data_IF_575636404290
#
_entry.id   IF_575636404290
#
_cell.length_a   1.000
_cell.length_b   1.000
_cell.length_c   1.000
_cell.angle_alpha   90.00
_cell.angle_beta   90.00
_cell.angle_gamma   90.00
#
_symmetry.space_group_name_H-M   'P 1'
#
loop_
_entity.id
_entity.type
_entity.pdbx_description
1 polymer ?
#
# COMPACT_ATOMS: atom_id res chain seq x y z
N UNK A 1 37.69 -23.80 -38.27
CA UNK A 1 37.30 -22.33 -37.37
C UNK A 1 36.06 -22.48 -37.13
N UNK A 2 35.64 -23.21 -36.17
CA UNK A 2 34.20 -23.58 -35.20
C UNK A 2 33.62 -22.22 -34.98
N UNK A 3 32.40 -21.27 -35.22
CA UNK A 3 31.94 -20.24 -35.24
C UNK A 3 31.02 -20.82 -34.41
N UNK A 4 30.85 -20.49 -32.78
CA UNK A 4 30.23 -20.38 -31.57
C UNK A 4 29.09 -19.64 -31.71
N UNK A 5 28.22 -19.90 -32.49
CA UNK A 5 26.80 -18.74 -32.13
C UNK A 5 26.51 -18.78 -30.83
N UNK A 6 26.81 -17.52 -30.12
CA UNK A 6 26.54 -17.38 -29.03
C UNK A 6 24.66 -17.58 -28.78
N UNK A 7 23.74 -18.08 -28.19
CA UNK A 7 22.53 -17.94 -27.89
C UNK A 7 22.00 -17.05 -26.87
N UNK A 8 22.15 -15.88 -27.03
CA UNK A 8 21.38 -15.08 -26.21
C UNK A 8 19.89 -15.47 -25.59
N UNK A 9 20.03 -16.13 -24.45
CA UNK A 9 18.83 -16.54 -23.68
C UNK A 9 18.03 -14.63 -23.78
N UNK A 10 17.05 -14.72 -24.10
CA UNK A 10 16.25 -13.36 -23.57
C UNK A 10 15.45 -14.15 -22.43
N UNK A 11 16.38 -13.54 -21.02
CA UNK A 11 15.54 -13.68 -19.75
C UNK A 11 14.39 -12.81 -19.99
N UNK A 12 13.41 -14.02 -20.25
CA UNK A 12 12.05 -12.68 -20.04
C UNK A 12 11.68 -12.62 -18.31
N UNK A 13 11.58 -10.99 -18.52
CA UNK A 13 11.30 -10.66 -17.34
C UNK A 13 10.04 -11.22 -16.91
N UNK A 14 9.98 -11.74 -15.29
CA UNK A 14 8.52 -12.10 -15.11
C UNK A 14 8.49 -10.88 -13.74
N UNK A 15 7.12 -10.10 -14.75
CA UNK A 15 6.72 -8.86 -13.99
C UNK A 15 5.41 -9.25 -14.14
N UNK A 16 4.62 -8.46 -12.83
CA UNK A 16 3.50 -8.20 -12.68
C UNK A 16 2.55 -7.11 -13.83
N UNK A 17 0.91 -6.91 -13.63
CA UNK A 17 0.93 -5.57 -13.75
C UNK A 17 0.50 -4.57 -12.71
N UNK A 18 1.05 -3.70 -12.87
CA UNK A 18 0.84 -2.57 -12.36
C UNK A 18 -0.60 -1.71 -11.78
N UNK A 19 -1.16 -2.01 -10.62
CA UNK A 19 -2.36 -2.40 -10.12
C UNK A 19 -2.61 -0.87 -9.55
N UNK A 20 -1.58 -0.08 -8.89
CA UNK A 20 -1.73 1.50 -9.00
C UNK A 20 -0.15 1.92 -8.94
N UNK A 21 0.11 2.67 -9.06
CA UNK A 21 1.54 3.40 -9.22
C UNK A 21 1.40 4.37 -8.27
N UNK A 22 2.36 4.61 -7.12
CA UNK A 22 2.79 5.56 -5.90
C UNK A 22 3.65 6.67 -6.62
N UNK A 23 4.53 6.36 -7.83
CA UNK A 23 5.02 7.17 -8.37
C UNK A 23 5.41 8.65 -8.13
N UNK A 24 6.10 8.85 -7.34
CA UNK A 24 6.62 10.45 -7.06
C UNK A 24 6.32 11.45 -8.50
N UNK A 25 6.71 11.27 -9.33
CA UNK A 25 6.94 11.90 -10.44
C UNK A 25 5.92 13.14 -10.61
N UNK A 26 4.52 12.53 -10.43
CA UNK A 26 3.34 13.55 -10.75
C UNK A 26 3.56 14.18 -9.86
N UNK A 27 4.47 14.54 -8.89
CA UNK A 27 4.73 15.64 -7.36
C UNK A 27 5.76 16.17 -7.91
N UNK A 28 5.96 17.54 -8.24
CA UNK A 28 6.67 18.60 -8.90
C UNK A 28 7.40 19.12 -7.24
N UNK A 29 6.71 18.98 -5.77
CA UNK A 29 6.49 19.54 -4.62
C UNK A 29 5.51 19.36 -3.87
N UNK A 30 6.11 19.55 -2.51
CA UNK A 30 5.32 18.92 -1.34
C UNK A 30 4.08 19.62 -1.11
N UNK A 31 3.36 21.17 -2.28
CA UNK A 31 2.04 21.32 -2.59
C UNK A 31 1.26 20.60 -3.31
N UNK A 32 1.94 19.50 -3.71
CA UNK A 32 1.33 18.79 -4.93
C UNK A 32 -0.02 17.98 -4.02
N UNK A 33 0.63 17.86 -2.62
CA UNK A 33 -0.05 16.63 -1.74
C UNK A 33 -1.20 17.49 -1.38
N UNK A 34 -1.37 18.85 -1.18
CA UNK A 34 -2.61 19.73 -0.92
C UNK A 34 -3.66 19.77 -1.84
N UNK A 35 -3.31 18.80 -2.86
CA UNK A 35 -4.41 19.31 -4.18
C UNK A 35 -5.33 18.41 -3.74
N UNK A 36 -5.28 17.51 -2.77
CA UNK A 36 -6.23 16.41 -2.27
C UNK A 36 -7.07 16.88 -1.75
N UNK A 37 -8.37 16.84 -1.05
CA UNK A 37 -9.02 16.47 0.22
C UNK A 37 -10.20 15.42 -0.34
N UNK A 38 -10.97 15.17 1.01
CA UNK A 38 -12.23 14.41 0.89
C UNK A 38 -13.74 14.58 -0.13
N UNK A 39 -13.37 16.33 -0.81
CA UNK A 39 -14.48 16.69 -1.74
C UNK A 39 -13.95 16.53 -2.97
N UNK A 40 -12.48 16.35 -3.09
CA UNK A 40 -11.54 16.31 -4.13
C UNK A 40 -10.31 15.03 -4.14
N UNK A 41 -10.86 14.06 -4.52
CA UNK A 41 -9.87 13.13 -4.35
C UNK A 41 -9.30 12.83 -5.46
N UNK A 42 -8.04 13.44 -5.66
CA UNK A 42 -7.36 13.70 -6.95
C UNK A 42 -6.03 13.14 -6.84
N UNK A 43 -5.21 12.41 -7.64
CA UNK A 43 -3.74 12.31 -7.07
C UNK A 43 -3.95 10.65 -6.92
N UNK A 44 -2.58 10.62 -6.57
CA UNK A 44 -2.22 9.26 -6.59
C UNK A 44 -2.15 8.32 -5.14
N UNK A 45 -2.13 9.56 -3.64
CA UNK A 45 -1.96 9.30 -2.57
C UNK A 45 -3.46 10.59 -1.82
N UNK A 46 -3.71 10.09 -0.82
CA UNK A 46 -4.27 10.56 0.38
C UNK A 46 -3.63 11.26 1.46
N UNK A 47 -4.02 12.81 1.53
CA UNK A 47 -3.01 13.22 2.77
C UNK A 47 -3.73 13.68 3.83
N UNK A 48 -3.91 13.48 4.74
CA UNK A 48 -4.82 13.93 5.58
C UNK A 48 -4.28 12.92 7.36
N UNK A 49 -3.41 12.36 7.19
CA UNK A 49 -2.76 11.77 8.35
C UNK A 49 -1.42 12.49 8.71
N UNK A 50 -1.60 13.75 9.27
CA UNK A 50 -0.79 14.57 9.49
C UNK A 50 -0.71 15.53 10.48
N UNK A 51 0.42 16.26 11.08
CA UNK A 51 0.06 17.35 12.12
C UNK A 51 -0.33 18.71 11.46
N UNK A 52 -0.24 20.11 11.81
CA UNK A 52 -1.13 21.28 11.94
C UNK A 52 -0.01 21.96 11.05
N UNK A 53 1.36 21.80 10.50
CA UNK A 53 1.93 22.68 9.86
C UNK A 53 2.28 22.91 8.72
N UNK A 54 2.53 23.15 8.05
CA UNK A 54 2.62 23.08 6.21
C UNK A 54 2.84 21.76 5.73
N UNK A 55 2.32 21.31 4.94
CA UNK A 55 2.97 20.19 4.36
C UNK A 55 4.75 19.94 3.93
N UNK A 56 4.81 21.10 3.38
CA UNK A 56 6.42 21.20 3.55
C UNK A 56 7.61 20.69 4.64
N UNK A 57 7.12 20.85 6.00
CA UNK A 57 7.71 20.52 7.50
C UNK A 57 7.48 18.98 7.21
N UNK A 58 6.28 18.40 6.63
CA UNK A 58 6.53 16.80 6.63
C UNK A 58 6.69 16.39 5.02
N UNK A 59 6.71 16.41 4.43
CA UNK A 59 6.89 16.03 3.18
C UNK A 59 7.92 16.89 2.36
N UNK A 60 8.58 16.48 1.39
CA UNK A 60 9.64 17.06 0.70
C UNK A 60 10.16 16.09 -0.41
N UNK A 61 10.25 16.91 -1.54
CA UNK A 61 11.06 16.04 -2.96
C UNK A 61 12.16 16.21 -3.66
N UNK A 62 12.98 15.42 -3.96
CA UNK A 62 14.36 15.47 -4.27
C UNK A 62 14.53 14.34 -5.37
N UNK A 63 15.40 14.28 -6.11
CA UNK A 63 16.19 13.36 -6.42
C UNK A 63 17.23 12.75 -5.99
N UNK A 64 17.74 12.98 -4.52
CA UNK A 64 18.79 12.72 -3.68
C UNK A 64 17.99 12.11 -3.00
N UNK A 65 16.31 11.91 -3.09
CA UNK A 65 15.46 11.30 -1.88
C UNK A 65 15.13 9.60 -2.59
N UNK A 66 15.65 9.19 -3.61
CA UNK A 66 15.52 8.34 -3.98
C UNK A 66 16.34 7.34 -4.08
N UNK A 67 16.16 5.36 -3.71
CA UNK A 67 16.88 4.87 -4.47
C UNK A 67 17.50 4.94 -5.68
N UNK A 68 19.15 5.58 -5.84
CA UNK A 68 19.86 5.77 -6.77
C UNK A 68 19.36 4.33 -8.35
N UNK A 69 19.40 3.08 -7.86
CA UNK A 69 18.91 2.19 -8.90
C UNK A 69 17.43 2.25 -9.42
N UNK A 70 16.59 3.53 -8.59
CA UNK A 70 15.28 3.75 -9.31
C UNK A 70 15.63 4.31 -10.43
N UNK A 71 15.37 4.22 -11.56
CA UNK A 71 15.75 4.99 -12.64
C UNK A 71 14.14 5.53 -12.96
N UNK A 72 13.31 4.44 -12.64
CA UNK A 72 11.85 5.07 -13.73
C UNK A 72 11.48 6.35 -12.43
N UNK A 73 12.12 6.68 -11.53
CA UNK A 73 11.48 8.02 -10.56
C UNK A 73 12.69 9.31 -10.54
N UNK A 74 12.23 10.47 -10.70
CA UNK A 74 12.89 11.42 -10.84
C UNK A 74 13.19 12.18 -9.49
N UNK A 75 12.10 12.11 -8.35
CA UNK A 75 12.39 12.48 -7.21
C UNK A 75 11.55 10.94 -6.60
N UNK A 76 12.73 11.18 -5.31
CA UNK A 76 11.82 10.19 -4.25
C UNK A 76 11.43 11.23 -2.82
N UNK A 77 10.87 10.79 -2.06
CA UNK A 77 10.19 11.32 -0.86
C UNK A 77 10.84 11.56 -0.02
N UNK A 78 11.28 12.46 1.03
CA UNK A 78 11.57 12.98 2.46
C UNK A 78 10.54 12.78 3.02
N UNK A 79 9.92 12.11 4.27
CA UNK A 79 8.96 11.95 4.96
C UNK A 79 9.38 12.16 6.60
N UNK A 80 8.65 13.51 7.18
CA UNK A 80 9.69 13.82 8.34
C UNK A 80 8.03 13.54 9.30
N UNK A 81 9.52 13.09 10.69
CA UNK A 81 7.80 13.30 11.52
C UNK A 81 8.55 13.85 12.49
N UNK A 82 8.23 14.76 13.37
CA UNK A 82 8.67 15.68 14.50
C UNK A 82 7.25 15.53 15.37
N UNK A 83 7.77 16.50 16.60
CA UNK A 83 6.60 16.87 17.35
C UNK A 83 5.54 17.49 17.12
N UNK A 84 5.13 18.17 15.90
CA UNK A 84 3.88 18.76 15.10
C UNK A 84 3.57 17.76 14.59
N UNK A 85 3.86 16.89 14.72
CA UNK A 85 3.00 15.32 13.83
C UNK A 85 2.13 14.61 14.50
N UNK A 86 1.31 15.36 15.17
CA UNK A 86 -0.28 14.88 15.88
C UNK A 86 -0.88 15.16 14.83
N UNK A 87 -2.11 14.20 14.73
CA UNK A 87 -3.41 14.16 13.84
C UNK A 87 -4.69 14.10 14.51
N UNK A 88 -4.77 13.18 15.45
CA UNK A 88 -5.95 12.42 15.81
C UNK A 88 -5.63 12.17 17.42
N UNK A 89 -4.67 12.12 17.85
CA UNK A 89 -4.14 11.47 19.15
C UNK A 89 -2.53 12.07 19.82
N UNK A 90 -2.02 11.64 20.47
CA UNK A 90 -0.98 11.95 20.83
C UNK A 90 0.30 11.37 20.11
N UNK A 91 -0.11 10.13 19.37
CA UNK A 91 0.97 9.65 18.54
C UNK A 91 1.45 10.80 17.38
N UNK A 92 2.86 10.57 17.25
CA UNK A 92 3.24 11.60 16.11
C UNK A 92 3.33 10.27 14.67
N UNK A 93 2.38 11.27 13.64
CA UNK A 93 2.07 10.32 12.32
C UNK A 93 2.12 11.17 11.09
N UNK A 94 2.98 10.65 10.48
CA UNK A 94 3.20 11.22 8.69
C UNK A 94 3.19 10.22 7.88
N UNK A 95 2.01 9.87 7.23
CA UNK A 95 1.37 9.15 6.53
C UNK A 95 0.76 9.39 5.28
N UNK A 96 1.00 8.79 3.85
CA UNK A 96 0.08 8.68 2.73
C UNK A 96 -0.65 7.44 2.44
N UNK A 97 -1.64 7.85 2.15
CA UNK A 97 -2.74 6.36 1.52
C UNK A 97 -2.72 6.54 0.08
N UNK A 98 -2.71 5.03 -0.06
CA UNK A 98 -3.70 5.16 -1.79
C UNK A 98 -4.18 5.92 -2.09
N UNK A 99 -4.41 6.95 -3.07
CA UNK A 99 -5.91 7.33 -3.79
C UNK A 99 -6.27 6.50 -5.07
N UNK A 100 -7.25 5.70 -4.92
CA UNK A 100 -7.25 4.66 -5.73
C UNK A 100 -8.54 4.15 -6.35
N UNK A 101 -9.26 3.83 -7.28
CA UNK A 101 -10.58 2.54 -7.45
C UNK A 101 -9.93 1.37 -7.46
N UNK A 102 -9.11 1.26 -7.56
CA UNK A 102 -8.55 -0.18 -7.57
C UNK A 102 -8.56 -0.99 -7.04
N UNK A 103 -9.36 -2.35 -6.76
CA UNK A 103 -9.13 -3.21 -5.45
C UNK A 103 -7.80 -3.48 -5.34
N UNK A 104 -7.40 -3.18 -4.17
CA UNK A 104 -6.16 -3.58 -3.37
C UNK A 104 -6.15 -4.75 -2.87
N UNK A 105 -7.49 -5.15 -2.59
CA UNK A 105 -7.25 -6.23 -1.45
C UNK A 105 -8.08 -7.76 -2.12
N UNK A 106 -7.68 -8.23 -3.26
CA UNK A 106 -8.33 -9.15 -3.73
C UNK A 106 -7.34 -10.16 -5.20
N UNK A 107 -7.30 -11.34 -4.93
CA UNK A 107 -6.21 -11.99 -5.64
C UNK A 107 -4.78 -12.20 -4.54
N UNK A 108 -3.88 -12.01 -5.66
CA UNK A 108 -1.98 -12.20 -5.53
C UNK A 108 -1.40 -10.71 -5.12
N UNK A 109 -1.31 -9.62 -4.52
CA UNK A 109 -0.83 -8.33 -5.13
C UNK A 109 1.04 -8.65 -4.24
N UNK A 110 1.37 -7.47 -4.51
CA UNK A 110 2.66 -7.19 -4.13
C UNK A 110 2.85 -5.92 -4.28
N UNK A 111 3.23 -5.52 -2.81
CA UNK A 111 3.21 -4.46 -2.30
C UNK A 111 4.25 -3.31 -2.34
N UNK A 112 5.49 -2.65 -3.25
CA UNK A 112 6.31 -2.64 -3.27
C UNK A 112 6.36 -1.29 -3.02
N UNK A 113 8.34 -1.13 -1.94
CA UNK A 113 8.81 0.06 -1.97
C UNK A 113 9.78 -0.03 -1.41
N UNK A 114 10.76 1.16 -1.76
CA UNK A 114 12.39 1.03 -0.50
C UNK A 114 12.26 2.39 0.31
N UNK A 115 12.84 2.15 1.42
CA UNK A 115 13.14 2.62 2.15
C UNK A 115 15.02 3.24 2.29
N UNK A 116 14.94 4.59 3.18
CA UNK A 116 16.26 4.55 3.91
C UNK A 116 15.84 5.44 4.97
N UNK A 117 17.09 5.61 5.74
CA UNK A 117 16.95 6.63 6.57
C UNK A 117 18.15 7.71 6.97
N UNK A 118 18.81 7.36 5.98
CA UNK A 118 20.30 8.26 5.60
C UNK A 118 20.18 8.56 4.02
N UNK A 119 20.40 9.57 4.25
CA UNK A 119 21.14 10.51 2.89
C UNK A 119 22.48 11.36 3.03
N UNK A 120 23.51 11.30 2.01
CA UNK A 120 24.19 12.16 2.46
C UNK A 120 24.50 13.40 3.21
N UNK A 121 24.78 13.50 4.32
CA UNK A 121 24.62 14.62 5.72
C UNK A 121 23.47 14.34 6.19
N UNK A 122 22.72 13.10 6.12
CA UNK A 122 21.61 13.10 7.76
C UNK A 122 22.04 13.13 9.04
N UNK A 123 21.12 13.55 10.25
CA UNK A 123 21.12 13.68 11.26
C UNK A 123 20.23 12.88 12.20
N UNK A 124 19.00 12.98 11.33
CA UNK A 124 17.82 12.50 11.91
C UNK A 124 17.47 11.45 11.67
N UNK A 125 17.83 10.89 12.31
CA UNK A 125 17.77 9.05 12.46
C UNK A 125 17.02 8.62 13.47
N UNK A 126 16.03 7.32 13.44
CA UNK A 126 15.06 6.66 14.29
C UNK A 126 15.48 6.64 15.75
N UNK A 127 14.54 6.97 16.39
CA UNK A 127 15.06 6.54 17.73
C UNK A 127 14.85 5.34 18.22
N UNK A 128 15.67 4.39 17.88
CA UNK A 128 15.41 3.09 18.38
C UNK A 128 15.23 2.38 19.83
N UNK A 129 15.24 3.31 20.57
CA UNK A 129 14.26 3.26 22.05
C UNK A 129 13.15 3.16 22.66
N UNK A 130 12.43 3.93 20.98
CA UNK A 130 10.98 3.76 21.26
C UNK A 130 10.46 2.76 20.10
N UNK A 131 8.73 2.27 19.73
CA UNK A 131 8.16 1.37 18.77
C UNK A 131 8.17 2.84 17.73
N UNK A 132 8.07 2.00 16.14
CA UNK A 132 7.70 2.78 15.18
C UNK A 132 7.07 1.70 14.33
N UNK A 133 5.92 2.52 14.19
CA UNK A 133 5.36 1.17 13.24
C UNK A 133 5.41 1.76 12.00
N UNK A 134 6.03 1.19 10.73
CA UNK A 134 6.21 1.90 9.46
C UNK A 134 6.16 1.14 8.22
N UNK A 135 5.10 1.50 7.09
CA UNK A 135 4.28 0.60 5.74
C UNK A 135 3.64 -0.28 6.40
N UNK A 136 2.27 0.36 7.27
CA UNK A 136 1.34 -1.03 8.10
C UNK A 136 -0.23 -0.62 7.21
N UNK A 137 -0.70 -1.73 7.46
CA UNK A 137 -1.89 -1.98 7.10
C UNK A 137 -2.89 -1.61 8.51
N UNK A 138 -3.96 -1.36 8.51
CA UNK A 138 -4.79 -0.32 9.84
C UNK A 138 -4.92 -1.33 10.72
N UNK A 139 -5.35 -2.73 10.32
CA UNK A 139 -5.76 -3.57 10.97
C UNK A 139 -3.98 -4.62 11.63
N UNK A 140 -2.64 -4.07 11.19
CA UNK A 140 -1.79 -4.32 11.33
C UNK A 140 -0.99 -6.09 10.98
N UNK A 141 -1.97 -6.56 10.33
CA UNK A 141 -1.84 -7.98 10.23
C UNK A 141 -0.28 -8.24 9.56
N UNK A 142 0.41 -7.39 8.71
CA UNK A 142 1.86 -6.98 7.96
C UNK A 142 1.98 -5.65 7.79
N UNK A 143 3.54 -5.45 8.54
CA UNK A 143 4.01 -3.96 9.08
C UNK A 143 5.31 -4.31 9.03
N UNK A 144 6.30 -3.10 9.14
CA UNK A 144 7.88 -3.15 9.32
C UNK A 144 7.75 -1.96 10.88
N UNK A 145 8.22 -2.72 11.49
CA UNK A 145 8.82 -2.08 12.82
C UNK A 145 10.21 -1.81 13.10
N UNK A 146 10.32 -0.57 13.87
CA UNK A 146 11.75 -0.81 14.98
C UNK A 146 11.36 -0.19 15.87
N UNK A 147 12.57 -0.41 17.04
CA UNK A 147 12.55 -0.18 18.42
C UNK A 147 11.85 -1.17 19.26
N UNK A 148 11.58 -2.37 18.82
CA UNK A 148 11.13 -3.67 19.47
C UNK A 148 11.93 -5.13 19.51
N UNK A 149 11.65 -5.32 20.26
CA UNK A 149 11.92 -6.82 20.57
C UNK A 149 12.40 -7.81 19.22
N UNK A 150 13.12 -8.40 19.37
CA UNK A 150 14.23 -8.93 20.61
C UNK A 150 15.24 -7.80 19.82
N UNK A 151 15.20 -7.12 18.58
CA UNK A 151 16.38 -6.08 18.54
C UNK A 151 15.95 -4.93 18.07
N UNK A 152 15.83 -4.25 18.76
CA UNK A 152 14.90 -2.70 18.62
C UNK A 152 16.11 -1.98 17.51
N UNK A 153 16.82 -1.94 17.39
CA UNK A 153 18.38 -1.18 16.52
C UNK A 153 17.61 -1.85 15.16
N UNK A 154 17.20 -2.68 14.67
CA UNK A 154 16.53 -3.65 13.57
C UNK A 154 15.49 -3.31 12.90
N UNK A 155 15.63 -3.38 11.64
CA UNK A 155 14.26 -3.25 10.84
C UNK A 155 13.93 -3.78 10.86
N UNK A 156 12.68 -4.39 11.65
CA UNK A 156 11.90 -6.13 11.24
C UNK A 156 10.65 -5.84 10.73
N UNK A 157 10.56 -6.88 9.99
CA UNK A 157 9.38 -7.15 9.53
C UNK A 157 8.29 -8.29 10.21
N UNK A 158 7.17 -7.60 10.53
CA UNK A 158 5.74 -8.12 11.50
C UNK A 158 4.73 -8.84 10.68
N UNK A 159 3.96 -10.06 10.96
CA UNK A 159 2.89 -10.30 11.10
C UNK A 159 2.14 -10.52 12.23
N UNK A 160 1.06 -10.20 12.19
CA UNK A 160 0.10 -10.17 13.49
C UNK A 160 1.32 -9.99 14.62
N UNK A 161 1.32 -8.64 14.95
CA UNK A 161 2.36 -8.32 16.04
C UNK A 161 3.82 -9.65 16.57
N UNK A 162 4.02 -10.32 15.31
CA UNK A 162 5.16 -11.66 15.38
C UNK A 162 6.54 -11.16 14.30
N UNK A 163 7.31 -10.92 14.70
CA UNK A 163 8.77 -11.16 14.24
C UNK A 163 8.93 -12.26 13.64
N UNK A 164 8.96 -11.96 11.59
CA UNK A 164 9.22 -13.01 10.74
C UNK A 164 10.61 -13.06 10.15
N UNK A 165 11.09 -11.67 10.38
CA UNK A 165 12.28 -11.48 9.91
C UNK A 165 13.03 -9.72 10.25
N UNK A 166 14.42 -9.79 10.02
CA UNK A 166 15.18 -8.36 10.72
C UNK A 166 16.33 -8.73 10.46
N UNK A 167 16.65 -7.10 9.85
CA UNK A 167 18.03 -6.93 9.66
C UNK A 167 18.60 -5.55 10.10
N UNK A 168 19.58 -5.35 10.32
CA UNK A 168 20.35 -4.09 11.07
C UNK A 168 19.79 -3.02 10.26
N UNK A 169 18.99 -2.07 10.37
CA UNK A 169 19.08 -0.73 9.67
C UNK A 169 20.02 0.68 9.74
N UNK A 170 21.37 0.33 8.65
CA UNK A 170 22.23 0.84 8.45
C UNK A 170 21.95 2.63 7.92
N UNK A 171 22.33 3.63 8.08
CA UNK A 171 21.99 4.81 7.46
C UNK A 171 22.60 4.62 6.49
N UNK A 172 21.22 5.66 5.07
CA UNK A 172 22.30 5.50 3.76
C UNK A 172 21.68 4.20 2.81
N UNK A 173 21.58 3.28 3.63
CA UNK A 173 21.33 1.43 2.78
C UNK A 173 20.29 2.25 2.43
N UNK A 174 19.62 1.89 1.09
CA UNK A 174 18.61 1.32 0.48
C UNK A 174 17.97 -0.10 0.98
N UNK A 175 16.82 -0.39 1.31
CA UNK A 175 16.16 -1.64 1.80
C UNK A 175 14.66 -1.80 0.70
N UNK A 176 14.99 -2.39 -0.21
CA UNK A 176 13.84 -2.91 -1.22
C UNK A 176 12.94 -4.09 -0.41
N UNK A 177 11.72 -3.86 -0.54
CA UNK A 177 10.74 -4.27 -0.11
C UNK A 177 9.21 -5.01 -1.02
N UNK A 178 8.69 -6.13 -0.97
CA UNK A 178 7.46 -6.08 -1.38
C UNK A 178 6.70 -6.84 -0.15
N UNK A 179 5.30 -6.75 0.19
CA UNK A 179 5.08 -7.31 0.57
C UNK A 179 4.19 -8.72 -0.03
N UNK A 180 4.13 -10.07 -0.36
CA UNK A 180 3.69 -10.97 -1.04
C UNK A 180 2.04 -11.26 -0.23
N UNK A 181 1.31 -10.80 -0.78
CA UNK A 181 -0.05 -10.94 -0.05
C UNK A 181 -1.12 -11.33 -0.99
N UNK A 182 -1.74 -12.89 -0.34
CA UNK A 182 -2.94 -13.73 -1.32
C UNK A 182 -3.62 -13.71 -0.14
N UNK A 183 -5.11 -12.63 -1.10
CA UNK A 183 -6.25 -12.49 0.11
C UNK A 183 -6.99 -13.28 -0.16
N UNK A 184 -6.65 -13.79 -1.19
CA UNK A 184 -7.61 -15.43 -1.35
C UNK A 184 -7.24 -16.96 -0.44
N UNK A 185 -5.74 -17.20 0.05
CA UNK A 185 -5.40 -17.96 0.71
C UNK A 185 -5.26 -17.38 1.92
N UNK A 186 -5.37 -16.32 2.15
CA UNK A 186 -5.11 -15.20 3.55
C UNK A 186 -3.75 -15.23 4.20
N UNK A 187 -3.01 -15.11 3.30
CA UNK A 187 -1.13 -15.32 4.00
C UNK A 187 -0.97 -14.28 3.34
N UNK A 188 0.63 -13.67 3.74
CA UNK A 188 1.25 -13.13 4.00
C UNK A 188 2.99 -13.11 3.57
N UNK A 189 3.86 -12.93 2.62
CA UNK A 189 5.01 -13.07 2.49
C UNK A 189 6.10 -11.93 2.41
N UNK A 190 7.40 -12.23 2.72
CA UNK A 190 7.97 -10.86 1.82
C UNK A 190 9.33 -11.02 1.29
N UNK A 191 8.60 -10.60 0.44
CA UNK A 191 10.53 -10.08 -0.68
C UNK A 191 11.47 -8.68 -0.56
N UNK A 192 12.88 -8.90 -0.07
CA UNK A 192 13.57 -7.99 0.28
C UNK A 192 14.90 -8.21 -0.46
N UNK A 193 15.92 -6.92 -0.25
CA UNK A 193 16.99 -7.05 -0.99
C UNK A 193 17.44 -5.39 -0.62
N UNK A 194 18.92 -5.31 -1.19
CA UNK A 194 19.74 -3.85 -0.51
C UNK A 194 20.23 -3.04 -1.71
N UNK A 195 20.14 -1.54 -1.78
CA UNK A 195 20.58 -1.13 -2.94
C UNK A 195 19.99 -1.59 -4.30
N UNK A 196 21.00 -1.93 -5.21
CA UNK A 196 20.69 -1.75 -6.80
C UNK A 196 19.96 -3.97 -6.69
N UNK A 197 20.23 -4.42 -5.64
CA UNK A 197 19.83 -5.86 -5.68
C UNK A 197 18.73 -6.56 -6.28
N UNK A 198 18.42 -7.30 -6.90
CA UNK A 198 17.01 -8.13 -7.09
C UNK A 198 16.25 -8.35 -5.65
N UNK A 199 15.30 -8.18 -5.47
CA UNK A 199 14.29 -9.17 -4.60
C UNK A 199 14.43 -10.45 -4.51
N UNK A 200 14.26 -10.96 -3.27
CA UNK A 200 14.47 -12.41 -2.90
C UNK A 200 13.55 -12.49 -2.00
N UNK A 201 12.60 -13.87 -2.27
CA UNK A 201 11.99 -14.13 -1.26
C UNK A 201 12.21 -14.72 0.01
N UNK A 202 12.67 -14.00 1.13
CA UNK A 202 13.23 -13.86 2.26
C UNK A 202 12.70 -14.44 3.49
N UNK A 203 10.98 -14.16 3.26
CA UNK A 203 9.74 -15.51 4.22
C UNK A 203 9.20 -15.90 3.18
N UNK A 204 9.07 -17.11 3.45
CA UNK A 204 7.65 -17.47 2.47
C UNK A 204 6.35 -17.18 3.32
N UNK A 205 5.21 -17.27 2.32
CA UNK A 205 3.74 -17.09 3.06
C UNK A 205 3.53 -17.34 4.41
N UNK A 206 3.28 -17.12 5.33
CA UNK A 206 2.49 -17.24 6.63
C UNK A 206 0.96 -16.91 6.53
N UNK A 207 0.22 -17.78 7.18
CA UNK A 207 -0.93 -17.38 7.48
C UNK A 207 -1.25 -15.67 8.13
N UNK A 208 -1.85 -14.84 7.98
CA UNK A 208 -2.60 -13.32 8.33
C UNK A 208 -3.77 -13.26 8.14
N UNK A 209 -4.56 -12.50 8.72
CA UNK A 209 -6.09 -12.28 8.61
C UNK A 209 -5.67 -10.95 7.71
N UNK A 210 -5.20 -11.36 6.40
CA UNK A 210 -5.58 -10.46 5.00
C UNK A 210 -6.36 -9.68 5.03
N UNK A 211 -7.15 -8.39 5.27
CA UNK A 211 -8.47 -7.64 4.95
C UNK A 211 -7.72 -6.40 4.94
N UNK A 212 -8.46 -5.19 2.95
CA UNK A 212 -7.94 -4.31 3.18
C UNK A 212 -8.90 -3.53 2.51
N UNK A 213 -9.53 -2.47 2.62
CA UNK A 213 -10.33 -1.47 2.06
C UNK A 213 -9.73 -0.68 0.95
N UNK A 214 -8.70 -1.28 0.48
CA UNK A 214 -8.16 -0.42 -0.24
C UNK A 214 -7.49 1.22 -0.23
N UNK A 215 -7.97 1.56 1.22
CA UNK A 215 -7.30 3.24 1.37
C UNK A 215 -6.97 2.67 3.16
N UNK A 216 -6.67 1.65 3.07
CA UNK A 216 -5.94 1.51 4.64
C UNK A 216 -4.60 1.10 5.07
N UNK A 217 -3.55 1.02 3.80
CA UNK A 217 -2.18 0.81 3.75
C UNK A 217 -1.59 2.61 4.01
N UNK A 218 -0.89 2.12 4.72
CA UNK A 218 -0.19 3.53 5.30
C UNK A 218 1.16 3.51 5.37
N UNK A 219 2.03 4.25 3.80
CA UNK A 219 2.93 4.85 3.10
C UNK A 219 3.43 5.78 4.05
N UNK A 220 4.07 5.59 5.30
CA UNK A 220 4.64 6.41 6.87
C UNK A 220 4.80 5.58 7.65
N UNK A 221 5.09 6.52 8.66
CA UNK A 221 5.55 6.12 10.18
C UNK A 221 4.88 6.90 11.09
N UNK A 222 4.36 5.81 12.03
CA UNK A 222 3.50 6.02 13.18
C UNK A 222 5.02 6.12 14.50
N UNK A 223 4.61 6.31 15.21
CA UNK A 223 5.81 6.56 16.23
C UNK A 223 4.92 7.06 17.56
N UNK A 224 5.61 6.67 18.64
CA UNK A 224 5.39 6.98 20.41
C UNK A 224 6.46 8.41 20.88
N UNK A 225 5.84 9.71 21.06
CA UNK A 225 6.43 10.59 20.96
C UNK A 225 7.95 10.46 21.58
N UNK A 226 8.97 10.50 21.13
CA UNK A 226 10.22 10.80 20.95
C UNK A 226 10.21 12.01 21.41
N UNK A 227 11.76 13.01 21.41
CA UNK A 227 12.18 14.09 21.72
C UNK A 227 12.12 14.33 20.19
N UNK A 228 12.24 14.75 19.26
CA UNK A 228 12.87 15.04 18.34
C UNK A 228 12.62 15.07 16.61
N UNK A 229 13.58 15.27 15.59
CA UNK A 229 12.82 15.09 14.41
C UNK A 229 13.30 13.51 13.92
N UNK A 230 12.86 12.95 13.14
CA UNK A 230 13.06 11.82 12.03
C UNK A 230 12.44 12.09 10.52
N UNK A 231 13.93 11.54 9.84
CA UNK A 231 13.20 11.52 8.44
C UNK A 231 13.73 10.48 7.82
N UNK A 232 12.16 9.98 6.67
CA UNK A 232 12.42 8.75 6.07
C UNK A 232 12.79 9.51 5.14
N UNK A 233 13.17 7.89 3.81
CA UNK A 233 13.30 8.44 2.45
C UNK A 233 12.54 6.86 2.14
N UNK A 234 11.77 7.35 1.14
CA UNK A 234 10.92 6.41 0.09
C UNK A 234 10.97 6.99 -1.04
N UNK A 235 11.18 5.71 -2.30
CA UNK A 235 10.77 5.31 -3.43
C UNK A 235 10.80 4.16 -4.00
N UNK A 236 10.47 4.05 -5.69
CA UNK A 236 9.89 2.94 -6.13
C UNK A 236 8.41 2.17 -5.42
N UNK A 237 7.46 3.10 -5.18
CA UNK A 237 6.49 2.83 -4.66
C UNK A 237 5.25 2.55 -5.05
N UNK A 238 4.41 0.68 -5.71
CA UNK A 238 3.70 0.95 -6.19
C UNK A 238 3.16 -0.61 -5.56
N UNK A 239 2.25 -1.05 -6.28
CA UNK A 239 1.00 -2.31 -6.27
C UNK A 239 1.20 -3.22 -7.79
N UNK A 240 1.46 -4.00 -7.84
CA UNK A 240 1.22 -5.18 -8.64
C UNK A 240 1.10 -6.60 -8.44
N UNK A 241 0.01 -6.94 -9.55
CA UNK A 241 -0.73 -8.75 -9.45
C UNK A 241 0.67 -9.47 -9.77
N UNK A 242 0.69 -10.60 -9.21
CA UNK A 242 2.03 -11.90 -9.42
C UNK A 242 1.79 -12.00 -11.18
N UNK A 243 3.02 -12.19 -11.57
CA UNK A 243 4.33 -12.83 -10.56
C UNK A 243 4.41 -11.08 -10.17
N UNK A 244 5.74 -11.53 -9.09
CA UNK A 244 6.88 -10.13 -8.88
C UNK A 244 7.45 -9.93 -9.44
N UNK A 245 7.42 -8.49 -10.26
CA UNK A 245 8.82 -7.77 -10.67
C UNK A 245 10.06 -7.54 -9.75
N UNK A 246 11.24 -8.40 -9.89
CA UNK A 246 12.28 -8.61 -9.03
C UNK A 246 13.38 -7.37 -8.74
N UNK A 247 13.80 -6.94 -10.06
CA UNK A 247 14.26 -5.83 -10.39
C UNK A 247 14.09 -3.95 -9.59
N UNK A 248 14.22 -3.45 -8.73
CA UNK A 248 14.42 -2.45 -8.59
C UNK A 248 14.17 -1.74 -9.38
N UNK A 249 13.71 -0.43 -9.43
CA UNK A 249 13.57 0.82 -10.52
C UNK A 249 13.14 0.69 -11.60
N UNK A 250 11.91 -0.66 -12.05
CA UNK A 250 11.32 -0.69 -13.08
C UNK A 250 9.80 -0.90 -13.09
N UNK A 251 9.17 -1.17 -11.96
CA UNK A 251 7.74 -1.39 -11.87
C UNK A 251 7.17 0.23 -11.53
N UNK A 252 7.39 0.64 -11.04
CA UNK A 252 6.44 1.66 -10.60
C UNK A 252 6.28 2.93 -11.81
N UNK A 253 7.38 2.86 -12.94
CA UNK A 253 7.16 3.83 -14.27
C UNK A 253 5.96 3.47 -14.62
N UNK A 254 4.85 4.43 -15.04
CA UNK A 254 3.57 4.67 -15.80
C UNK A 254 3.99 4.10 -17.61
N UNK A 255 4.18 2.71 -17.69
CA UNK A 255 4.25 2.08 -18.73
C UNK A 255 3.28 1.90 -19.46
N UNK A 256 2.73 2.71 -20.03
CA UNK A 256 1.74 2.80 -21.43
C UNK A 256 2.29 1.74 -22.29
N UNK A 257 2.23 0.71 -22.00
CA UNK A 257 2.43 -0.45 -23.06
C UNK A 257 1.71 -0.56 -24.00
N UNK A 258 2.18 0.14 -25.48
CA UNK A 258 2.14 0.30 -26.69
C UNK A 258 1.93 -1.30 -27.28
N UNK A 259 0.90 -2.02 -27.15
CA UNK A 259 1.38 -3.30 -27.78
C UNK A 259 0.39 -3.17 -29.23
N UNK A 260 1.46 -3.04 -29.83
CA UNK A 260 0.97 -2.66 -31.53
C UNK A 260 0.49 -4.22 -32.03
N UNK A 261 -0.59 -4.40 -31.16
CA UNK A 261 -1.43 -5.87 -31.98
C UNK A 261 -2.53 -5.39 -32.90
N UNK A 262 -2.06 -5.65 -34.08
CA UNK A 262 -2.86 -5.30 -35.62
C UNK A 262 -3.94 -6.03 -35.42
N UNK A 263 -5.12 -5.90 -35.18
CA UNK A 263 -6.57 -6.76 -34.79
C UNK A 263 -7.00 -6.03 -35.59
N UNK A 264 -7.98 -6.59 -37.05
CA UNK A 264 -8.36 -6.64 -37.99
C UNK A 264 -10.15 -6.83 -37.24
N UNK A 265 -11.45 -5.35 -37.94
CA UNK A 265 -12.02 -5.54 -37.95
C UNK A 265 -12.92 -5.85 -38.50
N UNK A 266 -14.16 -6.93 -38.21
CA UNK A 266 -14.92 -7.43 -39.34
C UNK A 266 -16.38 -7.72 -38.11
N UNK A 267 -17.10 -6.37 -38.99
CA UNK A 267 -18.37 -6.29 -38.16
C UNK A 267 -19.26 -6.89 -38.82
N UNK A 268 -20.34 -8.14 -38.55
CA UNK A 268 -21.77 -8.47 -38.41
C UNK A 268 -23.00 -8.81 -37.83
N UNK A 269 -23.62 -8.15 -38.53
CA UNK A 269 -24.82 -8.23 -38.08
C UNK A 269 -25.65 -9.22 -38.08
N UNK A 270 -26.73 -9.06 -37.26
CA UNK A 270 -28.01 -9.85 -37.15
C UNK A 270 -28.13 -10.79 -35.96
N UNK A 271 -29.24 -10.99 -35.10
CA UNK A 271 -31.05 -11.08 -35.33
C UNK A 271 -31.75 -11.23 -33.99
N UNK A 272 -32.64 -10.82 -33.85
CA UNK A 272 -33.76 -10.61 -33.25
C UNK A 272 -34.46 -12.24 -33.45
N UNK A 273 -34.29 -12.40 -31.97
CA UNK A 273 -35.93 -13.45 -31.84
C UNK A 273 -37.01 -13.61 -30.72
N UNK A 274 -38.34 -13.74 -30.63
CA UNK A 274 -38.98 -13.41 -29.51
C UNK A 274 -39.40 -14.96 -28.71
N UNK A 275 -39.64 -15.15 -27.62
CA UNK A 275 -40.37 -16.41 -27.16
C UNK A 275 -40.10 -15.62 -25.25
N UNK A 276 -40.49 -16.10 -24.22
CA UNK A 276 -41.61 -16.59 -24.13
C UNK A 276 -42.11 -16.26 -22.50
N UNK A 277 -43.46 -15.67 -21.96
CA UNK A 277 -44.01 -15.33 -20.82
C UNK A 277 -43.84 -16.13 -19.78
N UNK A 278 -43.59 -16.65 -18.45
CA UNK A 278 -43.94 -17.13 -17.61
C UNK A 278 -43.86 -16.37 -16.12
N UNK A 279 -45.42 -16.41 -15.88
CA UNK A 279 -45.79 -15.15 -14.52
C UNK A 279 -45.35 -16.65 -13.18
N UNK A 280 -44.36 -16.14 -12.26
CA UNK A 280 -44.48 -16.64 -11.11
C UNK A 280 -44.13 -15.26 -10.11
N UNK A 281 -45.85 -15.18 -9.19
CA UNK A 281 -45.74 -14.82 -7.77
C UNK A 281 -44.71 -14.24 -7.12
N UNK A 282 -45.00 -12.94 -6.45
CA UNK A 282 -44.19 -11.90 -5.85
C UNK A 282 -44.36 -11.93 -4.52
N UNK A 283 -43.38 -12.45 -4.07
CA UNK A 283 -43.05 -12.35 -2.59
C UNK A 283 -42.48 -11.01 -2.74
N UNK A 284 -42.54 -10.10 -1.50
CA UNK A 284 -42.05 -8.80 -0.94
C UNK A 284 -40.52 -8.99 -0.61
N UNK A 285 -39.75 -8.28 -1.64
CA UNK A 285 -38.40 -7.68 -1.21
C UNK A 285 -38.10 -7.87 -0.03
N UNK A 286 -37.50 -8.50 1.16
CA UNK A 286 -36.59 -8.52 2.31
C UNK A 286 -35.57 -7.02 1.58
N UNK A 287 -35.71 -5.63 2.29
CA UNK A 287 -34.30 -4.85 2.20
C UNK A 287 -33.06 -5.71 1.93
N UNK A 288 -32.13 -4.70 1.50
CA UNK A 288 -30.86 -5.64 1.88
C UNK A 288 -30.71 -5.64 2.86
N UNK A 289 -30.21 -6.96 3.34
CA UNK A 289 -29.56 -7.44 4.72
C UNK A 289 -28.31 -7.30 5.12
N UNK A 290 -28.03 -6.70 6.12
CA UNK A 290 -26.58 -6.84 6.49
C UNK A 290 -25.52 -7.73 6.79
N UNK A 291 -24.05 -8.10 6.47
CA UNK A 291 -23.59 -9.45 6.49
C UNK A 291 -22.69 -9.13 8.33
N UNK A 292 -22.35 -10.34 9.05
CA UNK A 292 -21.61 -10.22 10.09
C UNK A 292 -20.39 -9.09 10.13
N UNK A 293 -20.65 -8.04 11.09
CA UNK A 293 -19.50 -7.09 11.05
C UNK A 293 -19.72 -5.71 10.30
N UNK A 294 -20.93 -6.33 9.83
CA UNK A 294 -21.40 -5.26 8.93
C UNK A 294 -22.15 -3.79 9.36
N UNK A 295 -21.74 -2.44 9.13
CA UNK A 295 -22.50 -1.77 9.90
C UNK A 295 -23.76 -1.41 9.72
N UNK A 296 -24.79 -1.32 10.96
CA UNK A 296 -26.18 -1.31 10.69
C UNK A 296 -27.09 -0.33 11.27
N UNK A 297 -26.48 0.70 11.90
CA UNK A 297 -26.60 1.72 12.19
C UNK A 297 -25.93 2.80 12.41
N UNK A 298 -26.22 4.10 12.93
CA UNK A 298 -25.31 5.28 13.16
C UNK A 298 -25.73 6.62 12.75
N UNK A 299 -26.05 7.81 13.02
CA UNK A 299 -26.02 9.19 12.45
C UNK A 299 -25.34 8.98 11.04
N UNK A 300 -26.14 9.14 10.11
CA UNK A 300 -25.64 9.45 9.29
C UNK A 300 -25.62 8.32 7.88
N UNK A 301 -25.70 7.17 8.88
CA UNK A 301 -25.79 5.60 7.71
C UNK A 301 -27.35 5.81 7.15
N UNK A 302 -26.79 5.16 5.75
CA UNK A 302 -28.05 4.86 4.77
C UNK A 302 -27.89 3.42 4.20
N UNK A 303 -27.38 2.84 4.71
CA UNK A 303 -27.55 0.81 4.36
C UNK A 303 -27.93 0.29 4.69
N UNK A 304 -27.97 -1.07 4.69
CA UNK A 304 -29.03 -2.22 5.30
C UNK A 304 -29.03 -1.92 6.83
N UNK A 305 -29.90 -1.94 7.60
CA UNK A 305 -30.03 -1.98 8.78
C UNK A 305 -30.74 -3.44 9.43
N UNK A 306 -30.79 -4.08 8.90
CA UNK A 306 -31.30 -5.39 9.18
C UNK A 306 -30.04 -6.23 9.00
N UNK A 307 -29.30 -7.09 10.28
CA UNK A 307 -28.50 -8.11 9.84
C UNK A 307 -28.63 -9.49 9.90
N UNK A 308 -28.01 -10.37 8.77
CA UNK A 308 -28.15 -11.63 8.51
C UNK A 308 -28.56 -12.75 9.77
N UNK A 309 -29.40 -13.00 9.45
CA UNK A 309 -29.69 -14.14 11.12
C UNK A 309 -28.31 -15.05 11.05
N UNK A 310 -27.47 -15.31 11.98
CA UNK A 310 -28.22 -15.50 13.84
C UNK A 310 -27.39 -13.91 14.54
N UNK A 311 -27.56 -12.92 13.23
CA UNK A 311 -26.67 -11.52 14.15
C UNK A 311 -27.33 -10.66 14.52
N UNK A 312 -27.58 -9.79 15.13
CA UNK A 312 -28.08 -8.71 15.63
C UNK A 312 -27.34 -7.27 15.49
N UNK A 313 -27.87 -6.09 15.72
CA UNK A 313 -27.69 -4.88 15.20
C UNK A 313 -27.09 -4.22 16.83
N UNK A 314 -25.73 -4.72 16.86
CA UNK A 314 -24.88 -4.16 18.25
C UNK A 314 -24.61 -2.32 18.20
N UNK A 315 -24.79 -1.86 19.31
CA UNK A 315 -24.34 -0.45 19.53
C UNK A 315 -22.74 -0.82 20.30
N UNK A 316 -22.26 -0.28 18.88
CA UNK A 316 -20.32 -0.56 19.00
C UNK A 316 -19.88 1.22 20.02
N UNK A 317 -20.50 2.09 19.69
CA UNK A 317 -20.00 3.38 19.52
C UNK A 317 -20.99 4.45 19.16
N UNK A 318 -22.40 4.49 19.86
CA UNK A 318 -23.66 5.47 19.64
C UNK A 318 -23.17 6.93 19.90
N UNK A 319 -23.71 7.49 18.88
CA UNK A 319 -24.93 7.45 18.55
C UNK A 319 -24.23 6.98 16.93
N UNK A 320 -22.83 7.18 16.67
CA UNK A 320 -22.95 7.08 15.36
C UNK A 320 -22.37 5.86 14.26
N UNK A 321 -22.10 4.54 15.42
CA UNK A 321 -21.33 3.26 14.99
C UNK A 321 -22.26 2.22 15.45
N UNK A 322 -22.89 1.93 14.91
CA UNK A 322 -23.92 0.16 15.18
C UNK A 322 -23.51 -0.96 14.04
N UNK A 323 -22.86 -2.25 14.77
CA UNK A 323 -22.31 -3.60 14.11
C UNK A 323 -23.52 -4.17 14.22
N UNK A 324 -23.32 -5.50 13.31
CA UNK A 324 -24.17 -6.53 13.03
C UNK A 324 -22.80 -7.82 13.97
N UNK A 325 -23.40 -8.08 15.13
CA UNK A 325 -22.52 -8.85 16.23
C UNK A 325 -23.81 -10.51 17.28
#
# INVERSE_FOLDING_TARGET
MALLTLLLAAIGVNAGTTVWSGNFNSYPNSASFDTWSFSNEVGEYQWYIHGTQNTSEYLSLSPSYKNPADSSETNGLKLTVDSTSTWNSQFERTELIPQTSANLGTGNLLYHFSISTGQAGSTNYPVTSIEHQICFFESHFTELKVGVAPNPTHLTWMVTEVDHWDTPWTPGVWYNFAYDIDFTAQTVGLWASNGSAPLVKVVQNVPAATSTNSADWHLGVLRINPTGTEDYFFSGVYIESAPITTSVGTGGGNTTTTTTGTGTTTSSASSTTSKTTTTTTTTTSIGPVQTEFGQCGGTGYTGATTCAAPYTCKAISPPYYYQCL
#
